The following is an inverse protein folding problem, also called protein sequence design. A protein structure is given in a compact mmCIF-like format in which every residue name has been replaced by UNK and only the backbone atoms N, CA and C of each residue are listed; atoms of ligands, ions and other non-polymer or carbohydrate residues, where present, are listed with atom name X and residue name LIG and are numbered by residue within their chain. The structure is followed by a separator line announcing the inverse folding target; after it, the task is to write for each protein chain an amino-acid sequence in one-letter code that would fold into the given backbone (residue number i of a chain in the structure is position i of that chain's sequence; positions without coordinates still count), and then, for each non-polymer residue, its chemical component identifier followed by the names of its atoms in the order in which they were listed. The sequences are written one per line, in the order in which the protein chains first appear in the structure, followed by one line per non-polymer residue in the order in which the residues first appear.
data_IF_168733833128
#
_entry.id   IF_168733833128
#
_cell.length_a   1.000
_cell.length_b   1.000
_cell.length_c   1.000
_cell.angle_alpha   90.00
_cell.angle_beta   90.00
_cell.angle_gamma   90.00
#
_symmetry.space_group_name_H-M   'P 1'
#
loop_
_entity.id
_entity.type
_entity.pdbx_description
1 polymer ?
#
# COMPACT_ATOMS: atom_id res chain seq x y z
N UNK A 1 12.54 -10.45 -23.46
CA UNK A 1 11.81 -11.16 -23.37
C UNK A 1 10.27 -11.33 -22.62
N UNK A 2 9.77 -9.51 -21.32
CA UNK A 2 8.46 -9.47 -21.33
C UNK A 2 7.82 -8.92 -22.55
N UNK A 3 8.05 -8.56 -23.69
CA UNK A 3 7.38 -8.11 -24.83
C UNK A 3 6.65 -9.02 -25.71
N UNK A 4 6.79 -10.37 -24.98
CA UNK A 4 5.94 -11.21 -26.10
C UNK A 4 4.41 -11.30 -26.12
N UNK A 5 3.65 -11.69 -26.76
CA UNK A 5 2.16 -11.46 -26.54
C UNK A 5 2.20 -12.17 -25.06
N UNK A 6 2.29 -13.71 -25.41
CA UNK A 6 2.44 -15.02 -24.27
C UNK A 6 2.42 -14.37 -22.68
N UNK A 7 3.09 -13.13 -22.54
CA UNK A 7 3.23 -12.42 -21.39
C UNK A 7 1.94 -11.25 -20.84
N UNK A 8 1.58 -10.96 -21.69
CA UNK A 8 0.41 -10.45 -21.57
C UNK A 8 -0.98 -10.87 -20.58
N UNK A 9 -1.65 -10.08 -20.22
CA UNK A 9 -2.76 -9.97 -19.47
C UNK A 9 -4.23 -10.96 -20.00
N UNK A 10 -4.60 -11.56 -20.31
CA UNK A 10 -6.08 -11.58 -21.16
C UNK A 10 -6.95 -10.53 -20.45
N UNK A 11 -7.99 -10.44 -21.54
CA UNK A 11 -9.09 -9.48 -20.64
C UNK A 11 -10.08 -9.99 -19.22
N UNK A 12 -9.65 -11.64 -19.08
CA UNK A 12 -10.54 -11.66 -17.50
C UNK A 12 -9.56 -12.24 -17.02
N UNK A 13 -8.14 -11.67 -17.48
CA UNK A 13 -6.92 -12.19 -16.17
C UNK A 13 -6.45 -10.94 -15.24
N UNK A 14 -6.27 -11.33 -13.68
CA UNK A 14 -6.10 -10.31 -13.03
C UNK A 14 -4.42 -10.72 -12.39
N UNK A 15 -3.88 -9.65 -12.55
CA UNK A 15 -2.96 -9.41 -11.58
C UNK A 15 -3.30 -8.96 -10.00
N UNK A 16 -2.05 -9.37 -9.41
CA UNK A 16 -2.39 -9.20 -8.08
C UNK A 16 -0.77 -8.23 -7.56
N UNK A 17 -0.93 -7.47 -6.69
CA UNK A 17 -0.21 -6.60 -5.72
C UNK A 17 -0.42 -6.58 -4.09
N UNK A 18 1.00 -7.30 -3.38
CA UNK A 18 0.43 -7.51 -2.56
C UNK A 18 1.64 -6.71 -1.88
N UNK A 19 1.18 -5.89 -0.98
CA UNK A 19 2.45 -5.28 -0.17
C UNK A 19 2.17 -5.33 1.40
N UNK A 20 3.24 -5.60 1.89
CA UNK A 20 3.35 -6.11 3.62
C UNK A 20 4.18 -5.70 4.16
N UNK A 21 3.70 -5.10 5.50
CA UNK A 21 4.98 -4.76 6.45
C UNK A 21 4.90 -6.03 7.81
N UNK A 22 5.97 -6.90 7.81
CA UNK A 22 6.07 -6.95 9.14
C UNK A 22 6.78 -6.94 10.19
N UNK A 23 6.45 -6.62 11.15
CA UNK A 23 7.15 -5.42 12.37
C UNK A 23 7.47 -6.01 13.60
N UNK A 24 8.27 -6.69 14.08
CA UNK A 24 8.68 -7.44 15.20
C UNK A 24 9.06 -6.12 16.45
N UNK A 25 8.81 -6.01 17.42
CA UNK A 25 9.54 -5.29 18.77
C UNK A 25 8.56 -5.42 19.73
N UNK A 26 9.14 -4.75 20.94
CA UNK A 26 8.79 -4.25 21.78
C UNK A 26 8.10 -2.89 22.34
N UNK A 27 6.28 -3.36 22.76
CA UNK A 27 5.91 -2.21 23.29
C UNK A 27 5.27 -2.54 24.92
N UNK A 28 5.57 -1.54 25.58
CA UNK A 28 5.57 -1.46 27.21
C UNK A 28 6.23 -2.90 27.97
N UNK A 29 7.37 -3.40 27.09
CA UNK A 29 8.22 -4.54 27.41
C UNK A 29 7.77 -5.83 27.16
N UNK A 30 6.78 -6.18 26.15
CA UNK A 30 5.83 -6.85 25.98
C UNK A 30 6.29 -7.15 24.53
N UNK A 31 6.70 -8.32 23.91
CA UNK A 31 7.34 -8.68 22.84
C UNK A 31 6.08 -9.00 21.67
N UNK A 32 5.68 -7.96 21.19
CA UNK A 32 4.91 -7.92 19.71
C UNK A 32 5.12 -8.40 18.37
N UNK A 33 4.50 -8.33 17.76
CA UNK A 33 4.68 -8.97 16.10
C UNK A 33 3.30 -8.04 15.46
N UNK A 34 3.27 -7.19 14.49
CA UNK A 34 2.47 -6.44 13.86
C UNK A 34 2.55 -6.38 12.43
N UNK A 35 1.60 -7.10 11.51
CA UNK A 35 1.78 -7.16 10.18
C UNK A 35 0.29 -6.21 9.36
N UNK A 36 0.80 -5.04 8.77
CA UNK A 36 0.15 -4.74 8.03
C UNK A 36 0.03 -5.17 6.36
N UNK A 37 -1.07 -5.37 5.85
CA UNK A 37 -1.11 -6.00 4.82
C UNK A 37 -2.36 -5.45 3.72
N UNK A 38 -1.99 -5.31 2.31
CA UNK A 38 -2.70 -4.66 1.39
C UNK A 38 -2.72 -5.87 0.29
N UNK A 39 -3.99 -6.46 0.05
CA UNK A 39 -4.15 -7.18 -1.57
C UNK A 39 -4.91 -6.91 -2.53
N UNK A 40 -4.13 -6.27 -3.11
CA UNK A 40 -5.24 -5.65 -4.50
C UNK A 40 -4.99 -6.43 -5.54
N UNK A 41 -5.98 -6.77 -6.20
CA UNK A 41 -6.12 -7.22 -7.72
C UNK A 41 -7.30 -6.63 -8.93
N UNK A 42 -6.22 -6.91 -10.15
CA UNK A 42 -6.79 -5.89 -11.26
C UNK A 42 -8.63 -5.98 -11.24
N UNK A 43 -9.39 -4.59 -11.33
CA UNK A 43 -10.91 -4.39 -11.12
C UNK A 43 -11.17 -4.36 -12.85
N UNK A 44 -11.75 -5.39 -13.08
CA UNK A 44 -11.68 -5.88 -14.64
C UNK A 44 -12.95 -4.94 -14.98
N UNK A 45 -13.95 -4.11 -14.14
CA UNK A 45 -14.75 -3.08 -14.47
C UNK A 45 -14.10 -1.85 -14.96
N UNK A 46 -12.94 -1.40 -14.16
CA UNK A 46 -12.54 -0.22 -15.00
C UNK A 46 -10.93 -0.39 -16.04
N UNK A 47 -10.70 -2.23 -16.06
CA UNK A 47 -9.62 -2.11 -16.87
C UNK A 47 -8.57 -1.76 -15.92
N UNK A 48 -7.91 -1.35 -14.73
CA UNK A 48 -7.12 -1.33 -14.09
C UNK A 48 -6.45 -2.16 -13.42
N UNK A 49 -5.19 -2.34 -13.83
CA UNK A 49 -4.12 -3.47 -12.98
C UNK A 49 -3.99 -3.43 -11.77
N UNK A 50 -3.54 -4.01 -10.74
CA UNK A 50 -3.77 -4.05 -9.42
C UNK A 50 -2.05 -3.31 -9.56
N UNK A 51 -1.14 -3.49 -9.83
CA UNK A 51 -0.42 -2.47 -10.08
C UNK A 51 -0.73 -1.02 -10.47
N UNK A 52 -1.25 -0.54 -10.94
CA UNK A 52 -1.72 0.08 -11.98
C UNK A 52 -2.27 1.11 -10.68
N UNK A 53 -3.32 0.44 -10.20
CA UNK A 53 -4.01 0.85 -8.79
C UNK A 53 -3.04 1.55 -7.98
N UNK A 54 -2.57 0.34 -7.60
CA UNK A 54 -1.63 0.69 -6.07
C UNK A 54 -0.26 1.65 -6.61
N UNK A 55 -0.02 2.08 -7.48
CA UNK A 55 0.82 3.60 -8.23
C UNK A 55 -0.34 4.49 -8.16
N UNK A 56 -0.60 4.69 -9.58
CA UNK A 56 -1.52 5.87 -9.90
C UNK A 56 -2.22 6.36 -8.60
N UNK A 57 -2.99 5.67 -7.75
CA UNK A 57 -4.31 6.55 -6.87
C UNK A 57 -3.06 6.92 -5.67
N UNK A 58 -1.89 6.17 -5.40
CA UNK A 58 -1.37 7.25 -4.26
C UNK A 58 -0.53 8.13 -4.67
N UNK A 59 -0.27 8.74 -5.90
CA UNK A 59 0.25 9.48 -7.05
C UNK A 59 -0.82 10.65 -6.65
N UNK A 60 -1.84 10.08 -7.52
CA UNK A 60 -3.18 10.90 -7.63
C UNK A 60 -3.41 12.24 -6.17
N UNK A 61 -3.41 10.62 -4.95
CA UNK A 61 -3.80 11.36 -3.66
C UNK A 61 -2.77 12.59 -3.03
N UNK A 62 -1.70 11.99 -3.12
CA UNK A 62 -0.28 12.96 -3.01
C UNK A 62 -0.54 14.23 -3.81
N UNK A 63 -0.69 14.26 -4.99
CA UNK A 63 -0.18 15.70 -5.66
C UNK A 63 -2.03 16.31 -5.31
N UNK A 64 -2.80 15.95 -5.33
CA UNK A 64 -4.12 16.46 -4.38
C UNK A 64 -3.73 17.22 -3.11
N UNK A 65 -3.05 16.33 -2.10
CA UNK A 65 -2.57 16.83 -0.42
C UNK A 65 -1.66 17.69 -0.61
N UNK A 66 -0.95 17.89 -1.47
CA UNK A 66 -0.04 18.95 -2.03
C UNK A 66 -0.78 20.25 -2.49
N UNK A 67 -1.63 19.99 -3.58
CA UNK A 67 -2.48 21.59 -3.26
C UNK A 67 -3.71 21.90 -2.80
N UNK A 68 -3.99 21.03 -1.61
CA UNK A 68 -4.70 21.18 -0.45
C UNK A 68 -4.16 21.78 0.57
N UNK A 69 -2.90 21.35 0.43
CA UNK A 69 -1.68 22.18 1.47
C UNK A 69 -1.84 21.09 2.89
N UNK A 70 -2.11 20.04 2.92
CA UNK A 70 -1.91 18.86 3.73
C UNK A 70 -0.59 18.32 3.79
N UNK A 71 0.35 19.03 2.58
CA UNK A 71 2.04 18.11 2.35
C UNK A 71 1.86 19.80 1.66
N UNK A 72 2.86 20.59 2.77
CA UNK A 72 2.91 21.90 2.44
C UNK A 72 4.57 22.24 2.67
N UNK A 73 5.44 20.83 3.04
CA UNK A 73 6.66 21.39 2.91
C UNK A 73 6.87 21.28 1.58
N UNK A 74 8.30 22.38 1.36
CA UNK A 74 8.66 22.87 0.28
C UNK A 74 10.45 22.08 0.09
N UNK A 75 10.20 21.70 -1.40
CA UNK A 75 11.60 21.32 -1.53
C UNK A 75 11.42 19.72 -1.99
N UNK A 76 12.74 18.76 -1.37
CA UNK A 76 12.31 17.08 -1.80
C UNK A 76 12.08 16.83 -0.50
N UNK A 77 10.43 16.07 -0.49
CA UNK A 77 9.72 15.68 0.55
C UNK A 77 9.76 14.61 0.77
N UNK A 78 9.72 13.98 1.61
CA UNK A 78 10.39 12.39 2.03
C UNK A 78 9.12 11.49 1.77
N UNK A 79 8.70 10.73 1.31
CA UNK A 79 7.70 9.83 1.99
C UNK A 79 6.64 9.78 3.04
N UNK A 80 7.90 9.34 3.92
CA UNK A 80 7.30 9.35 5.32
C UNK A 80 6.26 10.43 5.99
N UNK A 81 6.54 11.88 5.19
CA UNK A 81 6.06 12.98 5.55
C UNK A 81 4.69 12.46 5.34
N UNK A 82 4.09 12.48 4.42
CA UNK A 82 2.82 12.05 3.99
C UNK A 82 2.10 11.38 5.33
N UNK A 83 1.23 12.42 5.78
CA UNK A 83 0.23 11.83 7.02
C UNK A 83 -0.65 10.81 6.37
N UNK A 84 -0.44 9.47 7.27
CA UNK A 84 -0.74 8.64 7.55
C UNK A 84 -2.65 8.21 6.93
N UNK A 85 -2.88 8.55 7.91
CA UNK A 85 -4.45 8.34 8.60
C UNK A 85 -4.66 9.24 7.34
N UNK A 86 -5.32 10.40 6.75
CA UNK A 86 -5.84 11.19 5.91
C UNK A 86 -5.41 10.13 4.37
N UNK A 87 -4.38 9.88 4.59
CA UNK A 87 -4.27 9.30 2.78
C UNK A 87 -4.49 7.61 2.58
N UNK A 88 -4.39 7.03 4.22
CA UNK A 88 -5.09 5.55 3.88
C UNK A 88 -6.80 6.17 3.68
N UNK A 89 -7.54 6.63 4.33
CA UNK A 89 -8.42 7.23 4.12
C UNK A 89 -9.00 7.81 2.83
N UNK A 90 -8.18 8.03 2.13
CA UNK A 90 -7.94 8.35 0.52
C UNK A 90 -8.22 7.32 -0.68
N UNK A 91 -7.30 6.22 -0.03
CA UNK A 91 -6.90 4.56 -0.45
C UNK A 91 -8.68 4.37 -0.40
N UNK A 92 -8.80 4.14 0.47
CA UNK A 92 -9.96 3.20 1.10
C UNK A 92 -11.35 4.18 0.14
N UNK A 93 -11.20 5.17 -0.06
CA UNK A 93 -12.31 5.44 -0.83
C UNK A 93 -12.17 5.42 -2.22
N UNK A 94 -11.52 4.80 -2.45
CA UNK A 94 -10.70 3.82 -3.66
C UNK A 94 -11.05 2.29 -3.85
N UNK A 95 -10.93 2.20 -2.45
CA UNK A 95 -11.44 0.47 -2.84
C UNK A 95 -10.00 -0.27 -2.33
N UNK A 96 -8.89 0.25 -2.05
CA UNK A 96 -7.31 0.31 -1.88
C UNK A 96 -7.48 -0.16 0.14
N UNK A 97 -8.38 -1.19 0.46
CA UNK A 97 -7.77 -0.98 2.36
C UNK A 97 -6.80 -1.93 2.76
N UNK A 98 -6.10 -2.13 3.56
CA UNK A 98 -5.05 -3.06 4.54
C UNK A 98 -5.38 -3.30 5.50
N UNK A 99 -5.48 -4.37 6.00
CA UNK A 99 -5.76 -5.64 7.13
C UNK A 99 -4.24 -5.58 7.92
N UNK A 100 -4.38 -5.13 9.32
CA UNK A 100 -3.65 -5.24 10.69
C UNK A 100 -4.06 -6.43 11.49
N UNK A 101 -2.77 -7.36 11.32
CA UNK A 101 -2.47 -8.43 12.77
C UNK A 101 -1.64 -7.66 13.95
N UNK A 102 -2.45 -8.15 15.20
CA UNK A 102 -1.00 -7.85 16.38
C UNK A 102 -1.05 -8.78 17.37
N UNK A 103 0.26 -9.47 17.42
CA UNK A 103 -0.02 -11.19 18.20
C UNK A 103 0.69 -10.92 18.65
N UNK A 104 1.66 -11.49 19.68
CA UNK A 104 1.99 -11.41 20.63
C UNK A 104 3.34 -12.19 20.18
N UNK A 105 4.40 -12.16 19.82
CA UNK A 105 5.50 -12.13 19.24
C UNK A 105 6.52 -13.35 20.82
N UNK A 106 7.07 -14.40 20.34
CA UNK A 106 8.16 -15.04 20.90
C UNK A 106 9.17 -14.76 21.34
N UNK A 107 9.72 -13.50 20.76
CA UNK A 107 11.02 -13.07 20.75
C UNK A 107 12.40 -13.49 20.14
N UNK A 108 11.89 -14.51 19.49
CA UNK A 108 12.84 -14.42 18.42
C UNK A 108 13.27 -13.97 16.96
N UNK A 109 14.22 -13.37 17.06
CA UNK A 109 14.94 -12.35 16.22
C UNK A 109 15.53 -12.99 15.09
N UNK A 110 15.34 -14.22 15.05
CA UNK A 110 15.98 -14.94 13.61
C UNK A 110 14.81 -14.81 12.31
N UNK A 111 15.16 -14.53 11.44
CA UNK A 111 14.51 -13.90 9.85
C UNK A 111 13.56 -15.03 10.09
#
# INVERSE_FOLDING_TARGET
LGGQEQFRYSEDERDVALIRSDVRGYKNGEPLRVVLQIIDKRDLKSGLTAMQRTVGFPMSIGAQMILDGRISQRGIVNPVSVPFEPFIEELEKRGIVYSSITEKWNGDERP
#
